data_IF_142188587292
#
_entry.id   IF_142188587292
#
_cell.length_a   1.000
_cell.length_b   1.000
_cell.length_c   1.000
_cell.angle_alpha   90.00
_cell.angle_beta   90.00
_cell.angle_gamma   90.00
#
_symmetry.space_group_name_H-M   'P 1'
#
loop_
_entity.id
_entity.type
_entity.pdbx_description
1 polymer ?
#
# COMPACT_ATOMS: atom_id res chain seq x y z
N UNK A 1 -1.01 -12.90 13.37
CA UNK A 1 -1.34 -12.31 14.30
C UNK A 1 -1.72 -10.66 14.53
N UNK A 2 -0.95 -9.54 14.63
CA UNK A 2 -1.14 -8.48 14.19
C UNK A 2 -1.90 -7.69 13.46
N UNK A 3 -1.18 -8.07 12.18
CA UNK A 3 -1.61 -7.44 10.75
C UNK A 3 -3.10 -8.18 10.33
N UNK A 4 -3.23 -9.54 10.80
CA UNK A 4 -4.51 -9.66 10.68
C UNK A 4 -5.66 -8.81 11.72
N UNK A 5 -5.25 -8.98 13.03
CA UNK A 5 -6.11 -8.15 13.96
C UNK A 5 -6.22 -6.74 13.38
N UNK A 6 -5.42 -6.06 13.08
CA UNK A 6 -5.59 -5.04 12.48
C UNK A 6 -6.58 -4.74 11.26
N UNK A 7 -6.95 -5.74 10.31
CA UNK A 7 -7.53 -5.71 9.42
C UNK A 7 -9.20 -6.34 9.85
N UNK A 8 -9.20 -7.13 11.09
CA UNK A 8 -10.65 -7.12 11.20
C UNK A 8 -10.58 -5.95 11.94
N UNK A 9 -10.25 -5.20 13.28
CA UNK A 9 -10.38 -3.69 13.36
C UNK A 9 -10.96 -2.90 12.22
N UNK A 10 -9.73 -2.60 10.91
CA UNK A 10 -10.69 -1.71 9.78
C UNK A 10 -11.79 -2.39 8.92
N UNK A 11 -12.44 -3.68 9.15
CA UNK A 11 -13.66 -4.24 8.47
C UNK A 11 -14.51 -3.47 9.20
N UNK A 12 -14.57 -3.02 10.84
CA UNK A 12 -15.48 -2.32 11.35
C UNK A 12 -15.48 -1.02 11.63
N UNK A 13 -14.35 -0.69 11.42
CA UNK A 13 -13.91 1.30 11.65
C UNK A 13 -14.94 2.03 10.57
N UNK A 14 -15.27 3.22 11.30
CA UNK A 14 -16.07 3.93 10.47
C UNK A 14 -15.54 4.94 9.85
N UNK A 15 -15.82 5.59 8.63
CA UNK A 15 -14.57 6.35 7.56
C UNK A 15 -14.29 7.53 8.38
N UNK A 16 -14.97 8.41 9.56
CA UNK A 16 -14.30 9.28 10.24
C UNK A 16 -13.44 8.95 10.77
N UNK A 17 -13.43 7.66 11.65
CA UNK A 17 -11.94 7.24 12.72
C UNK A 17 -11.01 6.89 11.68
N UNK A 18 -10.92 6.24 10.25
CA UNK A 18 -10.33 5.67 9.45
C UNK A 18 -9.72 6.79 8.95
N UNK A 19 -10.02 8.19 8.88
CA UNK A 19 -9.21 9.26 8.51
C UNK A 19 -7.87 9.96 9.92
N UNK A 20 -8.70 9.22 11.02
CA UNK A 20 -7.64 10.02 12.43
C UNK A 20 -6.69 8.99 11.95
N UNK A 21 -6.59 8.12 11.79
CA UNK A 21 -5.54 6.73 11.66
C UNK A 21 -4.82 6.28 10.36
N UNK A 22 -4.90 6.68 9.74
CA UNK A 22 -4.91 6.31 8.07
C UNK A 22 -3.38 6.59 8.08
N UNK A 23 -3.07 7.50 8.22
CA UNK A 23 -1.66 8.33 8.12
C UNK A 23 -0.40 6.92 8.82
N UNK A 24 -0.60 6.86 9.91
CA UNK A 24 -0.15 6.17 10.94
C UNK A 24 0.11 4.92 10.64
N UNK A 25 -0.62 4.59 10.21
CA UNK A 25 -1.39 2.68 9.77
C UNK A 25 -0.81 2.38 8.41
N UNK A 26 -1.19 3.41 7.32
CA UNK A 26 -0.39 2.93 6.24
C UNK A 26 1.27 3.14 6.43
N UNK A 27 1.92 4.16 7.22
CA UNK A 27 3.23 3.88 7.17
C UNK A 27 3.77 2.87 7.94
N UNK A 28 2.68 1.85 8.60
CA UNK A 28 3.18 1.03 9.23
C UNK A 28 3.18 -0.25 8.33
N UNK A 29 2.24 -0.17 7.12
CA UNK A 29 1.76 -1.18 6.48
C UNK A 29 2.66 -0.83 5.44
N UNK A 30 3.03 0.31 4.92
CA UNK A 30 4.46 0.29 3.97
C UNK A 30 5.60 -0.42 4.29
N UNK A 31 6.02 -0.34 5.58
CA UNK A 31 7.22 -1.14 6.69
C UNK A 31 6.72 -2.56 5.86
N UNK A 32 5.89 -3.32 6.61
CA UNK A 32 5.08 -4.22 6.21
C UNK A 32 5.73 -4.95 4.76
N UNK A 33 5.02 -4.27 4.07
CA UNK A 33 5.42 -4.26 2.58
C UNK A 33 6.98 -4.98 2.20
N UNK A 34 7.96 -3.91 2.37
CA UNK A 34 8.91 -3.72 2.45
C UNK A 34 9.64 -4.95 2.84
N UNK A 35 9.19 -5.78 3.70
CA UNK A 35 9.32 -6.48 5.08
C UNK A 35 10.37 -7.63 3.81
N UNK A 36 11.64 -8.36 4.38
CA UNK A 36 12.08 -9.44 3.83
C UNK A 36 11.94 -10.50 3.90
N UNK A 37 10.99 -10.46 4.88
CA UNK A 37 10.38 -11.85 5.60
C UNK A 37 9.02 -11.77 4.42
N UNK A 38 8.67 -12.87 3.34
CA UNK A 38 7.59 -13.10 2.55
C UNK A 38 6.37 -13.47 3.34
N UNK A 39 6.21 -14.00 4.57
CA UNK A 39 5.13 -14.14 4.91
C UNK A 39 4.44 -12.86 5.12
N UNK A 40 5.47 -11.62 6.14
CA UNK A 40 4.83 -10.55 6.81
C UNK A 40 4.47 -9.52 5.70
N UNK A 41 5.18 -9.50 4.03
CA UNK A 41 5.15 -8.81 3.23
C UNK A 41 3.28 -9.25 2.53
N UNK A 42 3.05 -10.82 1.69
CA UNK A 42 2.57 -11.55 1.39
C UNK A 42 1.02 -10.56 2.72
N UNK A 43 0.76 -10.78 4.09
CA UNK A 43 0.03 -10.85 4.92
C UNK A 43 -0.55 -9.40 4.63
N UNK A 44 0.66 -8.37 4.56
CA UNK A 44 0.10 -7.05 4.71
C UNK A 44 -0.71 -6.64 3.38
N UNK A 45 0.04 -7.24 1.70
CA UNK A 45 -0.69 -6.97 0.66
C UNK A 45 -1.99 -7.33 0.42
N UNK A 46 -1.99 -8.62 1.48
CA UNK A 46 -3.66 -9.48 1.26
C UNK A 46 -4.67 -8.22 2.19
N UNK A 47 -4.34 -6.90 2.30
CA UNK A 47 -5.14 -6.05 2.39
C UNK A 47 -5.87 -5.72 1.41
N UNK A 48 -5.27 -5.58 0.15
CA UNK A 48 -5.90 -4.87 -1.39
C UNK A 48 -7.06 -6.36 -1.70
N UNK A 49 -7.37 -7.75 -1.07
CA UNK A 49 -8.69 -8.05 -1.19
C UNK A 49 -9.84 -8.07 -0.11
N UNK A 50 -9.54 -6.81 0.40
CA UNK A 50 -10.42 -6.66 1.34
C UNK A 50 -11.17 -4.99 0.69
N UNK A 51 -12.86 -5.98 -0.03
CA UNK A 51 -13.42 -4.39 -0.85
C UNK A 51 -13.36 -3.28 0.14
N UNK A 52 -13.80 -3.40 1.69
CA UNK A 52 -13.88 -1.89 2.21
C UNK A 52 -12.64 -1.57 2.97
N UNK A 53 -11.72 -2.09 2.74
CA UNK A 53 -10.57 -1.41 2.60
C UNK A 53 -10.04 -0.75 1.60
N UNK A 54 -10.53 -1.36 0.78
CA UNK A 54 -9.80 -0.60 -0.58
C UNK A 54 -11.05 0.40 -0.77
N UNK A 55 -11.91 0.60 -0.70
CA UNK A 55 -12.69 1.74 -0.76
C UNK A 55 -12.86 3.19 0.32
N UNK A 56 -11.75 2.84 1.38
CA UNK A 56 -11.61 3.99 2.40
C UNK A 56 -10.36 4.16 2.10
N UNK A 57 -9.33 3.24 0.99
CA UNK A 57 -8.19 3.63 0.58
C UNK A 57 -8.51 4.71 -1.24
N UNK A 58 -9.56 4.42 -1.59
CA UNK A 58 -10.18 5.13 -2.74
C UNK A 58 -10.00 6.72 -2.35
N UNK A 59 -11.13 6.30 -1.24
CA UNK A 59 -11.72 7.87 -0.72
C UNK A 59 -10.48 8.65 -0.28
N UNK A 60 -9.25 8.04 0.19
CA UNK A 60 -8.46 9.13 1.15
C UNK A 60 -7.21 8.80 0.13
N UNK A 61 -7.01 8.29 -1.13
CA UNK A 61 -6.08 7.96 -2.10
C UNK A 61 -5.06 8.99 -2.21
N UNK A 62 -5.72 10.27 -2.04
CA UNK A 62 -4.14 11.52 -1.82
C UNK A 62 -3.45 11.59 -0.71
N UNK A 63 -4.11 10.99 0.70
CA UNK A 63 -2.87 10.52 1.89
C UNK A 63 -2.63 9.17 1.61
N UNK A 64 -2.91 8.52 1.12
CA UNK A 64 -2.33 6.73 1.15
C UNK A 64 -1.75 6.27 0.07
N UNK A 65 -1.75 7.13 -1.08
CA UNK A 65 -1.01 6.41 -2.20
C UNK A 65 0.58 6.90 -2.13
N UNK A 66 0.81 8.19 -2.06
CA UNK A 66 1.80 8.57 -1.57
C UNK A 66 2.65 7.98 -0.49
N UNK A 67 2.01 7.82 0.35
CA UNK A 67 2.51 6.83 1.18
C UNK A 67 2.94 5.00 1.09
N UNK A 68 2.70 4.55 0.06
CA UNK A 68 2.56 3.21 0.00
C UNK A 68 3.46 2.92 -1.17
N UNK A 69 3.73 4.21 -2.29
CA UNK A 69 4.14 3.95 -3.74
C UNK A 69 5.54 3.98 -3.29
N UNK A 70 6.14 4.56 -2.68
CA UNK A 70 7.57 4.39 -2.59
C UNK A 70 8.35 2.80 -2.04
N UNK A 71 7.47 2.40 -1.45
CA UNK A 71 7.73 0.76 -1.13
C UNK A 71 7.55 -0.28 -1.71
N UNK A 72 6.42 0.17 -2.73
CA UNK A 72 5.53 -0.83 -3.30
C UNK A 72 6.60 -0.85 -4.72
N UNK A 73 6.78 0.60 -5.15
CA UNK A 73 7.76 0.85 -6.31
C UNK A 73 9.57 0.08 -6.13
N UNK A 74 9.53 0.27 -4.77
CA UNK A 74 10.77 0.12 -4.24
C UNK A 74 10.49 -1.79 -4.37
N UNK A 75 9.65 -2.61 -4.31
CA UNK A 75 9.56 -4.13 -4.25
C UNK A 75 9.64 -4.71 -4.94
N UNK A 76 8.91 -4.22 -6.16
CA UNK A 76 8.43 -4.86 -7.29
C UNK A 76 9.63 -4.69 -8.35
N UNK A 77 11.02 -4.02 -7.68
CA UNK A 77 12.18 -4.82 -8.48
C UNK A 77 12.73 -5.08 -8.12
N UNK A 78 12.86 -5.09 -6.52
CA UNK A 78 14.26 -5.37 -5.53
C UNK A 78 13.75 -6.83 -4.74
N UNK A 79 12.61 -7.37 -4.36
CA UNK A 79 11.88 -8.11 -3.90
C UNK A 79 12.63 -9.51 -4.17
N UNK A 80 13.40 -10.65 -3.30
CA UNK A 80 13.58 -11.62 -4.38
C UNK A 80 12.51 -12.87 -4.26
N UNK A 81 11.44 -12.66 -3.78
CA UNK A 81 10.55 -14.07 -4.11
C UNK A 81 9.62 -13.27 -4.88
N UNK A 82 9.68 -13.91 -6.07
CA UNK A 82 8.77 -13.78 -6.88
C UNK A 82 7.07 -13.73 -6.86
N UNK A 83 6.48 -13.99 -6.20
CA UNK A 83 5.37 -14.15 -5.85
C UNK A 83 4.62 -12.59 -5.13
N UNK A 84 5.51 -12.04 -4.45
CA UNK A 84 5.74 -11.09 -3.46
C UNK A 84 5.71 -10.19 -4.88
N UNK A 85 6.63 -10.03 -5.52
CA UNK A 85 6.62 -9.27 -6.59
C UNK A 85 5.31 -9.10 -7.23
N UNK A 86 4.76 -10.46 -7.85
CA UNK A 86 3.63 -10.37 -8.44
C UNK A 86 2.39 -9.48 -7.60
N UNK A 87 2.40 -9.77 -6.48
CA UNK A 87 1.32 -9.05 -5.41
C UNK A 87 1.19 -7.91 -5.30
N UNK A 88 2.87 -7.18 -5.30
CA UNK A 88 3.10 -6.07 -5.17
C UNK A 88 2.45 -5.14 -6.83
N UNK A 89 2.99 -5.94 -7.84
CA UNK A 89 2.12 -5.42 -9.25
C UNK A 89 0.88 -4.69 -9.02
N UNK A 90 0.24 -6.39 -8.49
CA UNK A 90 -0.95 -6.09 -8.73
C UNK A 90 -1.96 -4.87 -7.51
N UNK A 91 -1.15 -4.62 -6.55
CA UNK A 91 -1.32 -3.27 -5.90
C UNK A 91 -0.95 -2.41 -6.42
N UNK A 92 0.13 -2.15 -7.22
CA UNK A 92 0.56 -1.06 -8.22
C UNK A 92 -0.98 -0.84 -9.29
N UNK A 93 -1.04 -1.59 -10.07
CA UNK A 93 -1.85 -1.23 -10.77
C UNK A 93 -3.21 -0.72 -9.83
N UNK A 94 -3.90 -1.85 -8.71
CA UNK A 94 -4.92 -0.98 -8.27
C UNK A 94 -4.70 0.60 -8.10
N UNK A 95 -3.58 1.29 -7.24
CA UNK A 95 -3.13 2.40 -7.33
C UNK A 95 -3.19 3.32 -8.15
N UNK A 96 -2.95 2.88 -9.25
CA UNK A 96 -2.85 3.54 -10.52
C UNK A 96 -4.43 3.37 -11.38
N UNK A 97 -5.20 2.69 -11.15
CA UNK A 97 -6.68 2.62 -11.65
C UNK A 97 -7.75 3.74 -10.29
N UNK A 98 -7.37 3.44 -8.86
CA UNK A 98 -7.74 4.68 -8.11
C UNK A 98 -7.41 6.09 -8.33
N UNK A 99 -6.14 6.20 -9.33
CA UNK A 99 -5.59 7.33 -9.39
C UNK A 99 -4.60 7.89 -10.26
N UNK A 100 -4.64 7.60 -11.76
CA UNK A 100 -3.88 7.58 -12.35
C UNK A 100 -2.91 8.90 -11.95
N UNK A 101 -3.89 9.75 -12.72
CA UNK A 101 -2.70 11.45 -12.62
C UNK A 101 -1.66 11.12 -11.04
N UNK A 102 -2.34 10.96 -9.97
CA UNK A 102 -1.58 10.99 -8.99
C UNK A 102 -0.33 10.18 -9.05
N UNK A 103 -0.75 8.93 -9.44
CA UNK A 103 0.39 7.67 -9.28
C UNK A 103 1.17 8.17 -10.68
N UNK A 104 1.06 9.05 -11.67
CA UNK A 104 1.97 9.62 -13.00
C UNK A 104 3.13 10.02 -11.79
N UNK A 105 2.13 11.37 -11.12
CA UNK A 105 3.19 12.64 -10.88
C UNK A 105 4.15 11.56 -9.80
N UNK A 106 3.60 10.76 -8.99
CA UNK A 106 4.54 10.00 -8.18
C UNK A 106 5.65 9.41 -8.62
N UNK A 107 5.12 8.77 -9.73
CA UNK A 107 6.45 7.59 -10.49
C UNK A 107 7.09 8.83 -11.00
N UNK A 108 6.74 10.00 -11.98
CA UNK A 108 8.56 10.93 -12.33
C UNK A 108 8.51 11.73 -11.05
N UNK A 109 8.46 12.18 -9.99
CA UNK A 109 9.12 12.33 -8.91
C UNK A 109 10.18 11.57 -8.28
N UNK A 110 9.48 10.04 -8.14
CA UNK A 110 10.75 9.25 -7.75
C UNK A 110 11.77 8.88 -8.50
N UNK A 111 11.48 8.80 -9.94
CA UNK A 111 12.69 8.51 -11.04
C UNK A 111 13.44 9.65 -10.90
N UNK A 112 12.84 10.85 -10.70
CA UNK A 112 13.92 12.33 -10.45
C UNK A 112 14.75 12.40 -9.39
N UNK A 113 14.09 12.05 -8.03
CA UNK A 113 15.06 11.57 -6.90
C UNK A 113 16.15 10.57 -6.97
N UNK A 114 16.03 9.48 -7.50
CA UNK A 114 16.95 8.38 -7.64
C UNK A 114 18.10 9.37 -8.78
N UNK A 115 18.03 9.93 -9.75
CA UNK A 115 18.69 10.73 -10.43
C UNK A 115 19.77 11.56 -10.30
N UNK A 116 19.29 11.90 -8.98
CA UNK A 116 20.30 12.75 -8.66
C UNK A 116 21.79 11.71 -7.41
#
# INVERSE_FOLDING_TARGET
>A
MFIGEVEEIVDVIDPIQFVKIQEPLFKQIARCVSSPHFQVAERALYFWNNEYLVSLIEENSKVIIPIMFPSLYRMSKEHWNKTIVSFVYNVLKSLMDMNPILFDDLTASYKAERIK
#
